data_IF_341689879224
#
_entry.id   IF_341689879224
#
_cell.length_a   1.000
_cell.length_b   1.000
_cell.length_c   1.000
_cell.angle_alpha   90.00
_cell.angle_beta   90.00
_cell.angle_gamma   90.00
#
_symmetry.space_group_name_H-M   'P 1'
#
loop_
_entity.id
_entity.type
_entity.pdbx_description
1 polymer ?
#
# COMPACT_ATOMS: atom_id res chain seq x y z
N UNK A 1 -17.11 -47.14 -53.35
CA UNK A 1 -18.05 -45.81 -52.58
C UNK A 1 -17.45 -45.61 -51.75
N UNK A 2 -16.97 -44.27 -52.04
CA UNK A 2 -15.77 -43.52 -50.83
C UNK A 2 -17.06 -42.50 -50.47
N UNK A 3 -17.43 -42.37 -48.90
CA UNK A 3 -18.58 -41.20 -48.76
C UNK A 3 -17.52 -40.44 -47.85
N UNK A 4 -17.06 -38.98 -49.10
CA UNK A 4 -16.31 -38.01 -47.94
C UNK A 4 -17.14 -36.87 -47.01
N UNK A 5 -16.67 -37.49 -45.40
CA UNK A 5 -17.22 -36.75 -44.51
C UNK A 5 -16.74 -34.59 -44.58
N UNK A 6 -17.21 -34.05 -44.71
CA UNK A 6 -16.97 -32.64 -45.12
C UNK A 6 -17.40 -31.84 -43.67
N UNK A 7 -15.90 -31.48 -43.16
CA UNK A 7 -15.90 -31.06 -41.97
C UNK A 7 -16.26 -29.07 -42.60
N UNK A 8 -17.06 -28.62 -41.90
CA UNK A 8 -17.78 -27.69 -41.89
C UNK A 8 -16.53 -26.08 -41.46
N UNK A 9 -15.97 -25.41 -42.16
CA UNK A 9 -14.64 -24.54 -41.07
C UNK A 9 -16.08 -23.34 -40.19
N UNK A 10 -15.48 -23.64 -38.82
CA UNK A 10 -15.90 -22.78 -37.36
C UNK A 10 -14.92 -21.81 -37.89
N UNK A 11 -15.90 -20.37 -38.45
CA UNK A 11 -15.29 -18.70 -38.24
C UNK A 11 -14.72 -19.20 -36.83
N UNK A 12 -13.76 -18.70 -37.36
CA UNK A 12 -13.04 -17.63 -35.59
C UNK A 12 -13.12 -16.19 -35.40
N UNK A 13 -13.86 -15.85 -36.21
CA UNK A 13 -14.96 -14.51 -35.54
C UNK A 13 -15.81 -14.89 -34.60
N UNK A 14 -16.73 -16.24 -35.43
CA UNK A 14 -17.91 -16.58 -34.03
C UNK A 14 -17.33 -16.86 -32.65
N UNK A 15 -15.87 -17.74 -32.69
CA UNK A 15 -15.45 -18.46 -31.64
C UNK A 15 -14.58 -17.18 -31.10
N UNK A 16 -14.38 -15.90 -31.57
CA UNK A 16 -13.77 -14.51 -30.97
C UNK A 16 -14.75 -13.90 -30.27
N UNK A 17 -16.00 -13.70 -30.71
CA UNK A 17 -17.22 -12.94 -30.19
C UNK A 17 -17.77 -13.86 -29.34
N UNK A 18 -17.70 -15.29 -29.50
CA UNK A 18 -18.32 -15.99 -28.32
C UNK A 18 -17.17 -15.80 -26.95
N UNK A 19 -15.88 -15.84 -27.32
CA UNK A 19 -14.98 -15.52 -25.90
C UNK A 19 -15.01 -14.27 -25.11
N UNK A 20 -15.41 -13.35 -25.91
CA UNK A 20 -15.74 -11.62 -25.65
C UNK A 20 -17.17 -11.91 -24.56
N UNK A 21 -18.25 -12.78 -25.00
CA UNK A 21 -19.53 -12.62 -24.70
C UNK A 21 -19.27 -14.08 -23.37
N UNK A 22 -18.04 -15.13 -23.12
CA UNK A 22 -18.31 -15.55 -22.29
C UNK A 22 -17.59 -14.89 -21.37
N UNK A 23 -16.42 -13.82 -21.41
CA UNK A 23 -15.29 -12.81 -20.43
C UNK A 23 -16.43 -11.81 -19.97
N UNK A 24 -17.54 -11.50 -20.49
CA UNK A 24 -18.55 -10.05 -20.19
C UNK A 24 -19.94 -10.88 -19.33
N UNK A 25 -19.78 -12.34 -19.76
CA UNK A 25 -21.11 -12.71 -18.63
C UNK A 25 -20.25 -13.44 -17.74
N UNK A 26 -19.29 -13.53 -17.60
CA UNK A 26 -18.45 -14.19 -16.42
C UNK A 26 -18.05 -13.25 -15.45
N UNK A 27 -17.68 -11.64 -15.67
CA UNK A 27 -17.68 -10.38 -15.12
C UNK A 27 -18.66 -10.11 -14.67
N UNK A 28 -20.26 -10.30 -15.13
CA UNK A 28 -21.80 -9.78 -14.45
C UNK A 28 -21.73 -10.42 -13.68
N UNK A 29 -21.05 -11.89 -13.09
CA UNK A 29 -21.66 -12.77 -12.29
C UNK A 29 -20.96 -13.46 -10.72
N UNK A 30 -20.19 -12.46 -10.51
CA UNK A 30 -19.24 -12.34 -9.20
C UNK A 30 -19.86 -11.58 -8.47
N UNK A 31 -20.33 -12.08 -7.69
CA UNK A 31 -21.57 -11.63 -6.43
C UNK A 31 -20.14 -10.74 -6.12
N UNK A 32 -20.85 -9.47 -6.03
CA UNK A 32 -19.98 -8.22 -5.27
C UNK A 32 -19.59 -8.66 -3.56
N UNK A 33 -18.30 -9.06 -3.54
CA UNK A 33 -17.98 -9.11 -1.95
C UNK A 33 -18.01 -7.97 -1.13
N UNK A 34 -18.50 -8.65 0.05
CA UNK A 34 -18.66 -7.19 1.74
C UNK A 34 -17.14 -7.04 1.41
N UNK A 35 -17.10 -5.24 1.78
CA UNK A 35 -15.62 -5.26 2.36
C UNK A 35 -14.78 -5.78 3.31
N UNK A 36 -15.21 -6.73 3.99
CA UNK A 36 -14.73 -7.21 4.81
C UNK A 36 -14.75 -9.22 4.50
N UNK A 37 -15.59 -9.11 3.73
CA UNK A 37 -15.06 -10.86 3.27
C UNK A 37 -13.62 -10.81 2.90
N UNK A 38 -13.33 -12.11 3.98
CA UNK A 38 -11.41 -12.55 3.39
C UNK A 38 -11.28 -12.67 1.96
N UNK A 39 -10.29 -12.42 2.21
CA UNK A 39 -9.24 -12.77 0.40
C UNK A 39 -9.45 -14.14 0.36
N UNK A 40 -9.74 -14.55 -0.97
CA UNK A 40 -10.21 -16.00 -1.36
C UNK A 40 -8.97 -16.39 -2.17
N UNK A 41 -7.69 -14.92 -3.25
CA UNK A 41 -7.22 -15.51 -3.84
C UNK A 41 -5.85 -15.96 -3.58
N UNK A 42 -5.59 -15.40 -2.21
CA UNK A 42 -4.44 -15.57 -1.25
C UNK A 42 -3.91 -16.89 -0.26
N UNK A 43 -5.60 -17.67 -0.36
CA UNK A 43 -5.73 -18.97 0.56
C UNK A 43 -4.52 -19.83 -0.44
N UNK A 44 -4.85 -19.77 -1.70
CA UNK A 44 -3.47 -21.44 -2.15
C UNK A 44 -2.01 -20.51 -1.89
N UNK A 45 -1.67 -19.47 -1.53
CA UNK A 45 -0.17 -19.20 -1.52
C UNK A 45 0.47 -19.35 -0.30
N UNK A 46 1.89 -19.76 -0.76
CA UNK A 46 2.80 -20.43 0.89
C UNK A 46 2.95 -18.72 1.38
N UNK A 47 2.27 -18.73 2.59
CA UNK A 47 2.42 -17.25 3.16
C UNK A 47 3.79 -17.49 4.06
N UNK A 48 4.37 -18.61 4.61
CA UNK A 48 5.54 -19.36 5.38
C UNK A 48 6.49 -18.17 4.38
N UNK A 49 7.18 -17.63 2.79
CA UNK A 49 7.82 -17.23 2.12
C UNK A 49 7.90 -15.54 2.36
N UNK A 50 6.73 -15.05 2.68
CA UNK A 50 6.76 -13.92 2.38
C UNK A 50 7.22 -13.11 3.96
N UNK A 51 8.08 -11.77 3.85
CA UNK A 51 8.89 -11.02 5.18
C UNK A 51 9.25 -11.57 5.92
N UNK A 52 10.13 -12.69 4.93
CA UNK A 52 11.05 -13.28 6.41
C UNK A 52 12.90 -12.11 6.79
N UNK A 53 12.68 -11.38 7.56
CA UNK A 53 13.41 -10.70 7.89
C UNK A 53 15.36 -11.15 8.50
N UNK A 54 15.30 -11.99 9.47
CA UNK A 54 16.06 -13.22 10.14
C UNK A 54 16.90 -13.45 8.99
N UNK A 55 16.57 -13.99 7.91
CA UNK A 55 17.07 -14.90 6.57
C UNK A 55 17.34 -13.34 5.71
N UNK A 56 16.69 -12.10 5.74
CA UNK A 56 17.03 -11.36 4.77
C UNK A 56 18.65 -11.01 4.78
N UNK A 57 18.68 -10.15 3.31
CA UNK A 57 20.16 -9.90 2.80
C UNK A 57 20.51 -8.50 3.62
N UNK A 58 22.17 -8.48 3.60
CA UNK A 58 22.82 -6.84 4.89
C UNK A 58 21.98 -6.12 3.78
N UNK A 59 21.44 -5.43 2.64
CA UNK A 59 21.07 -4.23 2.48
C UNK A 59 19.94 -4.23 3.38
N UNK A 60 18.65 -5.01 3.58
CA UNK A 60 17.29 -5.21 4.15
C UNK A 60 17.62 -4.86 5.73
N UNK A 61 18.77 -5.74 6.38
CA UNK A 61 18.69 -4.99 7.30
C UNK A 61 19.69 -3.91 7.64
N UNK A 62 20.75 -3.34 6.95
CA UNK A 62 21.34 -1.98 6.62
C UNK A 62 19.99 -0.77 6.72
N UNK A 63 19.51 -1.47 5.88
CA UNK A 63 17.92 -0.37 5.54
C UNK A 63 17.49 -0.41 7.19
N UNK A 64 16.82 -0.86 7.89
CA UNK A 64 16.05 -0.81 8.92
C UNK A 64 17.52 -0.69 10.23
N UNK A 65 18.13 -0.69 9.92
CA UNK A 65 19.43 -0.40 10.99
C UNK A 65 19.72 1.36 10.88
N UNK A 66 19.32 1.93 9.81
CA UNK A 66 19.75 3.24 9.11
C UNK A 66 17.88 4.25 9.23
N UNK A 67 17.02 3.20 9.19
CA UNK A 67 15.71 4.12 9.46
C UNK A 67 15.18 4.38 10.89
N UNK A 68 15.61 3.31 11.79
CA UNK A 68 15.38 3.06 13.16
C UNK A 68 16.49 3.75 14.05
N UNK A 69 17.73 4.60 13.35
CA UNK A 69 18.54 5.57 13.66
C UNK A 69 17.93 6.65 13.43
N UNK A 70 17.63 6.43 12.31
CA UNK A 70 17.39 8.31 12.01
C UNK A 70 16.01 8.75 12.10
N UNK A 71 15.13 7.80 12.16
CA UNK A 71 13.55 8.32 12.48
C UNK A 71 12.88 8.49 13.97
N UNK A 72 13.05 9.94 14.25
CA UNK A 72 13.46 10.65 15.71
C UNK A 72 12.11 11.25 15.78
N UNK A 73 11.21 12.45 16.39
CA UNK A 73 10.52 12.85 16.55
C UNK A 73 10.82 14.26 15.71
N UNK A 74 11.87 14.93 16.30
CA UNK A 74 12.53 15.85 15.72
C UNK A 74 12.34 15.70 14.17
N UNK A 75 12.93 14.97 13.47
CA UNK A 75 12.91 14.77 12.57
C UNK A 75 11.63 14.91 11.43
N UNK A 76 10.52 13.81 12.72
CA UNK A 76 9.38 13.45 11.89
C UNK A 76 8.56 15.01 11.91
N UNK A 77 8.95 15.66 13.07
CA UNK A 77 8.01 17.23 12.73
C UNK A 77 8.62 18.45 11.79
N UNK A 78 9.70 17.85 11.58
CA UNK A 78 10.62 18.38 10.42
C UNK A 78 9.63 18.22 9.08
N UNK A 79 9.69 16.94 8.94
CA UNK A 79 9.53 16.42 7.32
C UNK A 79 7.94 16.94 6.97
N UNK A 80 7.39 16.72 8.44
CA UNK A 80 5.68 16.98 8.04
C UNK A 80 5.45 18.76 7.86
N UNK A 81 6.28 19.79 8.35
CA UNK A 81 6.48 20.86 8.28
C UNK A 81 7.31 21.37 6.86
N UNK A 82 7.62 20.38 6.31
CA UNK A 82 8.11 20.84 5.05
C UNK A 82 6.97 20.44 4.13
N UNK A 83 6.69 19.49 4.14
CA UNK A 83 5.54 18.67 3.58
C UNK A 83 4.33 20.12 3.11
N UNK A 84 4.16 20.06 4.37
CA UNK A 84 2.81 21.79 4.68
C UNK A 84 3.51 22.58 3.93
N UNK A 85 4.56 23.08 3.54
CA UNK A 85 4.78 24.36 3.08
C UNK A 85 5.73 24.25 1.67
N UNK A 86 5.18 23.23 0.91
CA UNK A 86 6.17 22.87 -0.24
C UNK A 86 5.27 21.84 -1.43
N UNK A 87 4.92 22.46 -1.87
CA UNK A 87 4.00 21.51 -3.55
C UNK A 87 5.30 20.77 -4.16
N UNK A 88 5.61 19.81 -4.29
CA UNK A 88 6.85 18.83 -4.97
C UNK A 88 6.26 19.05 -6.77
N UNK A 89 5.36 18.61 -6.92
CA UNK A 89 4.54 18.55 -8.06
C UNK A 89 3.25 18.69 -9.04
N UNK A 90 3.31 19.03 -9.64
CA UNK A 90 2.07 18.99 -10.63
C UNK A 90 1.61 17.88 -11.40
N UNK A 91 1.33 16.82 -11.26
CA UNK A 91 0.48 15.51 -12.14
C UNK A 91 -0.75 14.66 -12.29
N UNK A 92 -1.00 14.42 -12.90
CA UNK A 92 -2.17 13.42 -13.04
C UNK A 92 -1.84 11.98 -11.83
N UNK A 93 -2.87 10.83 -11.59
CA UNK A 93 -2.30 9.78 -10.67
C UNK A 93 -1.74 8.79 -11.57
N UNK A 94 -2.15 9.34 -13.01
CA UNK A 94 -1.62 7.92 -13.93
C UNK A 94 0.18 8.49 -14.57
N UNK A 95 0.45 10.03 -14.51
CA UNK A 95 1.45 9.93 -14.68
C UNK A 95 2.38 10.13 -13.22
N UNK A 96 1.97 10.54 -11.97
CA UNK A 96 2.54 9.67 -11.08
C UNK A 96 3.10 8.24 -10.81
N UNK A 97 1.71 7.18 -11.64
CA UNK A 97 2.52 5.67 -11.21
C UNK A 97 3.46 5.80 -12.54
N UNK A 98 3.50 6.49 -13.41
CA UNK A 98 4.46 6.47 -14.75
C UNK A 98 5.80 6.78 -14.11
N UNK A 99 5.69 7.83 -13.37
CA UNK A 99 6.92 8.57 -12.82
C UNK A 99 7.72 7.26 -11.77
N UNK A 100 6.51 6.63 -10.84
CA UNK A 100 6.97 5.64 -9.94
C UNK A 100 7.58 4.33 -10.50
N UNK A 101 7.55 4.20 -11.55
CA UNK A 101 7.73 3.51 -12.77
C UNK A 101 9.53 3.01 -12.57
N UNK A 102 9.97 4.21 -12.31
CA UNK A 102 11.29 4.56 -12.69
C UNK A 102 11.91 4.54 -10.91
N UNK A 103 11.40 3.81 -10.11
CA UNK A 103 12.19 3.73 -9.28
C UNK A 103 12.46 2.62 -8.56
N UNK A 104 13.31 1.98 -7.70
CA UNK A 104 13.63 0.59 -7.43
C UNK A 104 13.63 0.91 -5.31
N UNK A 105 12.48 0.01 -5.07
CA UNK A 105 12.74 -0.47 -3.96
C UNK A 105 13.13 -1.33 -3.49
N UNK A 106 14.22 -0.96 -2.45
CA UNK A 106 15.52 -1.20 -1.75
C UNK A 106 15.17 -2.21 -0.78
N UNK A 107 13.89 -2.15 -0.28
CA UNK A 107 13.74 -2.81 1.18
C UNK A 107 12.48 -4.10 0.94
N UNK A 108 12.28 -4.23 0.26
CA UNK A 108 10.81 -5.52 -0.22
C UNK A 108 11.50 -6.29 -0.65
N UNK A 109 11.73 -7.41 0.42
CA UNK A 109 12.48 -8.85 -0.42
C UNK A 109 12.08 -9.27 -0.87
N UNK A 110 10.85 -9.29 -0.99
CA UNK A 110 9.60 -9.73 -1.75
C UNK A 110 9.40 -9.42 -3.63
N UNK A 111 9.86 -8.19 -3.47
CA UNK A 111 9.60 -7.78 -5.19
C UNK A 111 11.17 -7.59 -5.97
N UNK A 112 11.07 -8.17 -7.33
CA UNK A 112 11.79 -7.76 -8.59
C UNK A 112 11.13 -7.19 -9.58
N UNK A 113 10.00 -6.69 -9.65
CA UNK A 113 9.12 -6.30 -10.44
C UNK A 113 9.21 -4.87 -10.63
N UNK A 114 8.39 -3.86 -11.66
CA UNK A 114 8.54 -2.76 -11.39
C UNK A 114 7.19 -2.06 -10.54
N UNK A 115 7.41 -0.96 -10.35
CA UNK A 115 6.21 -0.56 -9.47
C UNK A 115 4.63 0.04 -10.08
N UNK A 116 4.79 0.26 -10.95
CA UNK A 116 3.88 0.12 -12.03
C UNK A 116 3.20 -1.34 -12.37
N UNK A 117 3.75 -2.48 -12.23
CA UNK A 117 3.61 -3.65 -12.24
C UNK A 117 2.61 -4.18 -10.60
N UNK A 118 3.16 -4.15 -9.71
CA UNK A 118 2.51 -3.90 -8.22
C UNK A 118 1.53 -3.22 -7.84
N UNK A 119 1.67 -2.03 -8.45
CA UNK A 119 0.18 -0.95 -7.94
C UNK A 119 -1.00 -1.50 -9.48
N UNK A 120 -0.78 -2.33 -10.31
CA UNK A 120 -2.09 -3.26 -11.31
C UNK A 120 -2.13 -4.27 -10.88
N UNK A 121 -0.92 -5.30 -10.05
CA UNK A 121 -1.12 -6.28 -9.44
C UNK A 121 -2.06 -6.31 -7.78
N UNK A 122 -1.99 -5.50 -7.50
CA UNK A 122 -3.42 -5.46 -6.04
C UNK A 122 -4.06 -4.89 -6.72
N UNK A 123 -4.05 -3.79 -7.96
CA UNK A 123 -5.83 -3.27 -8.30
C UNK A 123 -6.42 -4.14 -8.54
N UNK A 124 -6.27 -4.96 -9.63
CA UNK A 124 -6.68 -5.96 -10.55
C UNK A 124 -6.85 -7.40 -9.46
N UNK A 125 -6.08 -7.78 -8.53
CA UNK A 125 -6.71 -8.68 -7.38
C UNK A 125 -7.88 -8.21 -6.70
N UNK A 126 -8.11 -6.91 -6.23
CA UNK A 126 -9.20 -6.47 -5.55
C UNK A 126 -10.23 -6.54 -6.81
N UNK A 127 -10.30 -5.71 -8.13
CA UNK A 127 -11.06 -5.84 -8.71
C UNK A 127 -11.39 -7.29 -8.87
N UNK A 128 -10.52 -8.38 -9.12
CA UNK A 128 -11.25 -9.46 -9.42
C UNK A 128 -12.14 -10.45 -8.27
N UNK A 129 -11.84 -9.99 -7.35
CA UNK A 129 -12.97 -10.60 -6.10
C UNK A 129 -14.01 -9.79 -5.91
N UNK A 130 -14.57 -8.66 -6.78
CA UNK A 130 -15.09 -7.79 -6.76
C UNK A 130 -15.82 -6.68 -5.68
N UNK A 131 -14.72 -6.36 -5.01
CA UNK A 131 -14.51 -5.10 -4.01
C UNK A 131 -15.05 -4.07 -4.71
N UNK A 132 -15.25 -3.18 -3.38
CA UNK A 132 -15.60 -1.72 -3.93
C UNK A 132 -14.83 -0.76 -4.75
N UNK A 133 -15.13 0.17 -5.82
CA UNK A 133 -14.66 0.52 -7.00
C UNK A 133 -13.38 1.56 -6.39
N UNK A 134 -13.75 2.29 -4.59
CA UNK A 134 -12.83 2.99 -4.32
C UNK A 134 -11.88 1.82 -3.82
N UNK A 135 -12.29 0.99 -3.07
CA UNK A 135 -10.89 -0.08 -3.17
C UNK A 135 -10.13 -0.38 -3.71
N UNK A 136 -10.48 -0.77 -5.54
CA UNK A 136 -9.56 -0.78 -6.28
C UNK A 136 -8.65 0.52 -6.76
N UNK A 137 -9.53 1.15 -6.50
CA UNK A 137 -8.35 3.23 -6.97
C UNK A 137 -7.59 2.69 -5.44
N UNK A 138 -7.80 2.29 -4.14
CA UNK A 138 -6.62 2.12 -3.10
C UNK A 138 -5.67 1.38 -3.22
N UNK A 139 -5.84 -0.05 -4.41
CA UNK A 139 -5.03 -1.07 -4.27
C UNK A 139 -4.04 -0.01 -5.34
N UNK A 140 -4.35 0.55 -6.18
CA UNK A 140 -3.95 1.41 -7.80
C UNK A 140 -2.79 2.43 -6.84
N UNK A 141 -3.16 3.17 -5.96
CA UNK A 141 -2.70 4.03 -5.42
C UNK A 141 -1.46 4.10 -3.78
N UNK A 142 -2.01 3.04 -3.29
CA UNK A 142 -1.65 3.00 -1.87
C UNK A 142 0.17 3.29 -1.81
N UNK A 143 0.57 2.88 -3.36
CA UNK A 143 2.18 2.99 -2.95
C UNK A 143 2.98 4.56 -3.72
N UNK A 144 1.70 5.29 -4.38
CA UNK A 144 2.56 6.83 -4.91
C UNK A 144 3.56 7.73 -4.10
N UNK A 145 3.22 7.48 -2.33
CA UNK A 145 3.93 8.37 -1.28
C UNK A 145 5.18 8.22 -2.18
N UNK A 146 5.77 6.82 -2.62
CA UNK A 146 7.17 6.24 -2.81
C UNK A 146 7.52 7.31 -3.93
N UNK A 147 7.05 8.30 -4.56
CA UNK A 147 7.11 9.62 -5.26
C UNK A 147 8.04 10.31 -4.38
N UNK A 148 8.02 10.75 -2.83
CA UNK A 148 8.75 11.29 -2.28
C UNK A 148 10.68 11.12 -2.48
N UNK A 149 10.79 9.83 -2.93
CA UNK A 149 12.15 9.41 -3.37
C UNK A 149 12.42 10.94 -4.13
N UNK A 150 12.05 10.85 -5.36
CA UNK A 150 11.98 12.34 -6.41
C UNK A 150 12.07 13.25 -6.26
N UNK A 151 11.50 13.83 -4.89
CA UNK A 151 10.96 14.99 -4.36
C UNK A 151 12.40 15.35 -3.23
N UNK A 152 12.82 14.68 -2.96
CA UNK A 152 14.62 15.19 -2.05
C UNK A 152 14.26 14.44 -0.76
N UNK A 153 13.81 13.11 -0.61
CA UNK A 153 14.16 12.02 0.27
C UNK A 153 15.39 12.27 0.88
N UNK A 154 15.96 11.66 1.95
CA UNK A 154 17.62 11.61 2.35
C UNK A 154 17.59 10.36 2.11
N UNK A 155 16.89 9.47 2.02
CA UNK A 155 17.94 8.37 1.55
C UNK A 155 15.76 7.50 0.98
N UNK A 156 15.95 6.13 1.05
CA UNK A 156 14.84 5.27 1.11
C UNK A 156 14.10 4.51 2.39
N UNK A 157 15.33 4.69 3.07
CA UNK A 157 14.49 5.30 5.16
C UNK A 157 13.80 6.24 5.17
N UNK A 158 13.19 7.01 4.60
CA UNK A 158 12.64 8.17 4.74
C UNK A 158 11.55 8.15 4.06
N UNK A 159 11.06 7.06 3.27
CA UNK A 159 10.56 6.82 2.04
C UNK A 159 9.64 5.54 2.21
N UNK A 160 10.26 4.67 2.48
CA UNK A 160 9.44 2.84 2.48
C UNK A 160 10.05 2.11 3.66
N UNK A 161 9.35 1.07 3.64
CA UNK A 161 9.34 -0.04 4.68
C UNK A 161 8.56 0.47 6.00
N UNK A 162 8.05 -0.70 6.97
CA UNK A 162 7.47 -1.12 7.58
C UNK A 162 7.59 0.52 8.86
N UNK A 163 6.36 1.24 8.84
CA UNK A 163 6.25 2.26 10.08
C UNK A 163 6.15 1.57 11.80
N UNK A 164 6.36 2.46 12.32
CA UNK A 164 6.03 2.45 13.93
C UNK A 164 5.84 3.87 14.55
N UNK A 165 5.54 4.06 15.70
CA UNK A 165 5.40 5.15 16.11
C UNK A 165 6.15 6.21 17.15
N UNK A 166 6.77 7.33 16.56
CA UNK A 166 7.76 8.18 17.28
C UNK A 166 7.37 9.09 18.50
N UNK A 167 8.09 9.46 19.46
CA UNK A 167 8.09 9.72 20.62
C UNK A 167 7.04 9.02 21.51
N UNK A 168 7.20 8.12 21.59
CA UNK A 168 6.90 6.94 22.49
C UNK A 168 8.04 5.77 22.62
N UNK A 169 7.51 5.08 24.06
CA UNK A 169 9.13 3.81 23.87
C UNK A 169 8.44 2.91 22.19
N UNK A 170 9.31 2.47 21.92
CA UNK A 170 9.74 1.62 20.93
C UNK A 170 9.19 0.12 21.15
N UNK A 171 8.27 -0.42 20.73
CA UNK A 171 7.79 -1.56 20.91
C UNK A 171 8.48 -2.55 20.25
N UNK A 172 8.85 -3.90 20.86
CA UNK A 172 9.35 -5.17 20.73
C UNK A 172 8.92 -5.95 19.24
N UNK A 173 7.76 -5.81 19.20
CA UNK A 173 7.12 -6.09 17.81
C UNK A 173 7.38 -5.01 16.27
N UNK A 174 7.87 -4.16 16.45
CA UNK A 174 8.87 -3.56 15.57
C UNK A 174 10.21 -4.73 14.78
N UNK A 175 9.86 -4.42 13.44
CA UNK A 175 10.90 -5.26 13.05
C UNK A 175 12.81 -5.09 13.61
N UNK A 176 13.07 -6.15 14.02
CA UNK A 176 14.28 -6.24 14.82
C UNK A 176 14.17 -5.75 16.08
N UNK A 177 13.10 -6.01 16.36
CA UNK A 177 12.51 -5.46 17.95
C UNK A 177 13.39 -3.72 18.31
N UNK A 178 12.92 -4.02 19.66
CA UNK A 178 13.33 -2.47 20.57
C UNK A 178 15.12 -2.08 20.33
N UNK A 179 15.39 -3.11 20.69
CA UNK A 179 17.13 -3.09 20.48
C UNK A 179 17.16 -2.74 19.34
N UNK A 180 16.92 -2.62 18.23
CA UNK A 180 17.81 -2.14 16.98
C UNK A 180 17.82 -0.43 17.03
N UNK A 181 17.09 0.13 17.82
CA UNK A 181 16.27 1.43 17.98
C UNK A 181 17.82 1.87 18.95
N UNK A 182 18.94 1.33 19.66
CA UNK A 182 19.53 1.44 20.48
C UNK A 182 20.77 2.67 20.19
N UNK A 183 20.80 3.31 19.05
CA UNK A 183 21.56 4.29 18.31
C UNK A 183 20.54 5.72 18.33
N UNK A 184 19.32 5.34 18.11
CA UNK A 184 18.62 6.23 17.79
C UNK A 184 18.19 7.58 18.91
N UNK A 185 18.61 8.68 18.95
CA UNK A 185 18.67 9.61 20.04
C UNK A 185 17.12 9.35 20.81
N UNK A 186 16.17 9.47 20.51
CA UNK A 186 15.03 9.73 21.13
C UNK A 186 14.82 8.16 22.39
N UNK A 187 15.77 7.05 21.98
CA UNK A 187 15.57 5.59 22.53
C UNK A 187 15.62 5.64 24.29
N UNK A 188 16.94 6.37 24.49
CA UNK A 188 17.08 7.18 25.93
C UNK A 188 16.39 7.90 26.50
N UNK A 189 15.35 8.55 25.41
CA UNK A 189 14.83 10.07 26.36
C UNK A 189 14.45 9.75 27.50
N UNK A 190 14.18 10.78 28.24
CA UNK A 190 13.06 10.46 29.56
C UNK A 190 11.76 10.52 29.07
N UNK A 191 11.38 11.79 28.16
CA UNK A 191 10.45 11.40 27.62
C UNK A 191 10.00 10.48 26.94
N UNK A 192 10.41 10.34 25.96
CA UNK A 192 10.22 9.44 24.88
C UNK A 192 10.27 7.97 24.94
N UNK A 193 11.07 7.43 26.09
CA UNK A 193 11.21 6.53 26.04
C UNK A 193 10.68 5.66 27.19
N UNK A 194 9.68 6.62 27.67
CA UNK A 194 7.95 5.74 28.24
C UNK A 194 6.62 5.64 27.69
N UNK A 195 6.54 4.72 28.09
CA UNK A 195 4.98 4.15 27.50
C UNK A 195 4.25 4.60 26.50
N UNK A 196 3.48 6.07 27.13
CA UNK A 196 3.06 7.05 26.54
C UNK A 196 3.90 8.18 25.80
N UNK A 197 4.72 8.12 26.26
CA UNK A 197 6.04 9.71 26.10
C UNK A 197 5.35 10.75 26.07
N UNK A 198 4.83 11.30 24.40
CA UNK A 198 4.34 12.51 24.19
C UNK A 198 2.59 12.40 24.17
N UNK A 199 2.31 11.43 24.41
CA UNK A 199 0.79 11.35 23.82
C UNK A 199 -0.31 10.57 25.22
N UNK A 200 -1.20 10.69 25.13
CA UNK A 200 -2.39 10.15 26.18
C UNK A 200 -2.87 8.88 25.43
N UNK A 201 -3.37 8.06 26.68
CA UNK A 201 -4.05 6.46 26.38
C UNK A 201 -5.37 6.74 25.37
N UNK A 202 -5.74 6.52 24.49
CA UNK A 202 -6.68 5.94 23.96
C UNK A 202 -7.01 7.68 22.76
N UNK A 203 -5.94 8.79 23.00
CA UNK A 203 -6.26 9.72 21.94
C UNK A 203 -6.43 9.17 20.96
N UNK A 204 -6.24 7.93 19.96
CA UNK A 204 -6.79 8.05 18.46
C UNK A 204 -5.43 8.09 17.32
N UNK A 205 -4.87 6.87 17.28
CA UNK A 205 -4.04 6.87 16.15
C UNK A 205 -4.03 8.13 14.87
N UNK A 206 -4.91 8.99 14.50
CA UNK A 206 -4.96 10.06 14.19
C UNK A 206 -4.03 11.01 14.51
N UNK A 207 -4.08 10.82 15.94
CA UNK A 207 -3.25 11.70 16.87
C UNK A 207 -1.74 11.29 17.25
N UNK A 208 -1.09 9.89 17.18
CA UNK A 208 -0.12 9.60 16.86
C UNK A 208 0.83 9.86 16.00
N UNK A 209 2.08 10.18 16.04
CA UNK A 209 3.06 10.15 14.58
C UNK A 209 3.50 8.98 14.51
N UNK A 210 3.46 8.68 13.39
CA UNK A 210 3.64 7.39 12.74
C UNK A 210 4.48 7.66 11.97
N UNK A 211 6.43 7.41 11.96
CA UNK A 211 7.24 7.64 11.52
C UNK A 211 6.82 7.97 9.96
N UNK A 212 7.66 9.26 9.47
CA UNK A 212 7.28 9.80 8.60
C UNK A 212 7.60 8.70 7.07
N UNK A 213 6.97 8.90 5.84
CA UNK A 213 7.79 7.74 5.01
C UNK A 213 6.26 8.45 3.71
N UNK A 214 5.81 7.29 2.48
CA UNK A 214 5.13 6.77 1.70
C UNK A 214 3.59 6.90 2.26
N UNK A 215 3.04 6.41 3.39
CA UNK A 215 1.98 6.38 4.12
C UNK A 215 1.10 7.89 4.36
N UNK A 216 2.16 8.12 4.96
CA UNK A 216 1.85 9.38 5.86
C UNK A 216 1.40 10.63 5.09
N UNK A 217 3.03 10.96 3.77
CA UNK A 217 2.61 11.65 2.59
C UNK A 217 1.68 11.15 1.50
N UNK A 218 1.22 10.53 1.11
CA UNK A 218 0.42 10.26 0.38
C UNK A 218 -1.36 9.91 1.32
N UNK A 219 -1.26 10.09 2.47
CA UNK A 219 -2.89 10.03 3.08
C UNK A 219 -2.80 11.68 3.30
N UNK A 220 -2.33 12.55 3.24
CA UNK A 220 -2.37 13.90 3.12
C UNK A 220 -2.55 14.25 1.98
N UNK A 221 -2.08 13.72 0.80
CA UNK A 221 -2.58 14.08 -0.77
C UNK A 221 -4.10 13.75 -1.14
N UNK A 222 -4.20 12.82 -0.90
CA UNK A 222 -4.94 11.76 -1.28
C UNK A 222 -6.42 12.20 -0.33
N UNK A 223 -6.34 12.68 0.95
CA UNK A 223 -7.27 13.52 1.92
C UNK A 223 -7.78 14.51 1.45
N UNK A 224 -7.19 15.68 1.21
CA UNK A 224 -7.48 16.82 0.77
C UNK A 224 -8.00 16.74 -0.91
N UNK A 225 -7.77 15.96 -1.67
CA UNK A 225 -7.87 15.84 -3.03
C UNK A 225 -8.65 14.56 -3.58
N UNK A 226 -9.17 14.04 -2.77
CA UNK A 226 -10.14 12.74 -3.38
C UNK A 226 -11.17 12.86 -2.18
N UNK A 227 -12.48 11.74 -3.15
CA UNK A 227 -13.35 11.49 -2.23
C UNK A 227 -13.92 9.81 -2.05
N UNK A 228 -12.39 9.18 -1.14
CA UNK A 228 -11.98 8.16 -1.02
C UNK A 228 -12.46 8.37 0.23
N UNK A 229 -13.49 6.98 1.00
CA UNK A 229 -13.64 6.84 1.93
C UNK A 229 -13.06 7.12 3.13
N UNK A 230 -13.47 6.43 4.89
CA UNK A 230 -12.24 6.87 5.56
C UNK A 230 -11.71 5.26 5.44
N UNK A 231 -12.54 4.29 5.57
CA UNK A 231 -11.44 2.77 5.29
C UNK A 231 -10.72 3.04 4.19
N UNK A 232 -10.52 3.48 2.85
CA UNK A 232 -9.45 3.58 1.67
C UNK A 232 -8.70 4.59 2.36
N UNK A 233 -8.23 5.94 3.05
CA UNK A 233 -8.04 6.62 3.18
C UNK A 233 -6.87 6.16 5.16
N UNK A 234 -7.53 4.80 5.73
CA UNK A 234 -6.89 4.32 6.46
C UNK A 234 -5.70 2.90 6.16
N UNK A 235 -6.40 2.56 4.87
CA UNK A 235 -5.67 1.77 4.50
C UNK A 235 -4.49 2.46 4.01
N UNK A 236 -4.25 3.24 3.11
CA UNK A 236 -2.95 3.94 2.66
C UNK A 236 -2.34 4.59 4.12
N UNK A 237 -2.98 5.23 4.74
CA UNK A 237 -2.47 5.57 5.79
C UNK A 237 -1.25 4.29 7.01
N UNK A 238 -2.10 3.38 6.49
CA UNK A 238 -1.66 2.80 8.05
C UNK A 238 -1.13 1.02 7.28
N UNK A 239 -1.28 1.14 6.03
CA UNK A 239 -0.73 -0.56 5.51
C UNK A 239 0.60 -1.12 5.48
N UNK A 240 1.47 0.07 5.73
CA UNK A 240 3.06 0.03 6.73
C UNK A 240 3.07 -0.18 8.11
N UNK A 241 2.19 -0.18 8.55
CA UNK A 241 2.21 -0.02 10.50
C UNK A 241 1.58 -1.73 11.23
N UNK A 242 2.82 -2.59 10.32
CA UNK A 242 2.46 -4.03 10.80
C UNK A 242 2.51 -4.35 11.73
N UNK A 243 3.80 -3.37 12.81
CA UNK A 243 3.51 -3.50 14.28
C UNK A 243 2.30 -3.56 14.71
N UNK A 244 1.13 -2.97 14.46
CA UNK A 244 -0.19 -2.62 14.51
C UNK A 244 -0.81 -2.98 13.87
N UNK A 245 -1.58 -3.36 12.90
CA UNK A 245 -2.36 -4.35 12.15
C UNK A 245 -2.26 -5.44 12.42
N UNK A 246 -0.66 -6.10 11.98
CA UNK A 246 -0.47 -7.62 12.14
C UNK A 246 -0.30 -7.77 13.43
N UNK A 247 1.11 -7.38 13.98
CA UNK A 247 1.35 -7.73 15.81
C UNK A 247 0.73 -7.53 16.99
N UNK A 248 -0.42 -6.84 16.78
CA UNK A 248 -1.39 -6.49 17.48
C UNK A 248 -0.62 -5.21 18.72
N UNK A 249 0.33 -4.38 17.92
CA UNK A 249 0.87 -3.30 19.12
C UNK A 249 -0.21 -2.06 19.21
N UNK A 250 0.88 -0.83 20.00
CA UNK A 250 0.35 0.14 19.95
C UNK A 250 -1.60 0.40 19.85
N UNK A 251 -2.01 -0.89 20.83
CA UNK A 251 -3.46 -0.84 21.09
C UNK A 251 -4.12 0.38 22.07
N UNK A 252 -3.06 0.51 22.97
CA UNK A 252 -3.20 1.41 24.31
C UNK A 252 -3.72 2.95 23.93
N UNK A 253 -3.16 3.19 22.44
CA UNK A 253 -3.47 4.70 21.70
C UNK A 253 -4.76 4.27 21.06
N UNK A 254 -4.98 3.58 20.79
CA UNK A 254 -6.40 3.45 20.05
C UNK A 254 -7.77 4.05 20.53
N UNK A 255 -9.01 4.78 20.17
CA UNK A 255 -10.07 5.05 20.35
C UNK A 255 -10.82 3.88 19.12
N UNK A 256 -12.58 4.68 19.66
CA UNK A 256 -13.29 3.20 18.47
C UNK A 256 -12.86 2.93 17.55
N UNK A 257 -12.87 4.37 17.07
CA UNK A 257 -12.49 4.50 14.97
C UNK A 257 -11.31 3.97 14.97
N UNK A 258 -10.39 3.72 16.01
CA UNK A 258 -9.26 2.88 15.11
C UNK A 258 -10.03 1.18 15.10
N UNK A 259 -10.91 1.15 15.90
CA UNK A 259 -10.64 -0.15 15.81
C UNK A 259 -11.36 -0.78 14.39
N UNK A 260 -12.31 -0.01 13.91
CA UNK A 260 -12.92 -0.11 12.74
C UNK A 260 -11.86 -0.03 11.36
N UNK A 261 -10.85 0.90 11.50
CA UNK A 261 -9.68 1.33 10.66
C UNK A 261 -9.18 -0.07 10.50
N UNK A 262 -8.77 -0.53 11.71
CA UNK A 262 -7.89 -1.90 11.95
C UNK A 262 -8.56 -3.13 11.02
N UNK A 263 -9.73 -3.12 11.02
CA UNK A 263 -10.30 -4.20 10.11
C UNK A 263 -10.63 -3.47 8.58
N UNK A 264 -10.26 -2.40 8.26
CA UNK A 264 -9.96 -1.79 7.00
C UNK A 264 -8.98 -2.32 6.66
N UNK A 265 -8.11 -1.88 7.33
CA UNK A 265 -6.16 -2.06 6.68
C UNK A 265 -6.12 -3.91 6.72
N UNK A 266 -6.36 -4.61 7.58
CA UNK A 266 -6.67 -5.84 7.47
C UNK A 266 -6.80 -6.62 6.21
N UNK A 267 -8.71 -6.23 5.79
CA UNK A 267 -8.77 -6.46 4.81
C UNK A 267 -8.25 -5.81 3.15
N UNK A 268 -7.45 -4.92 3.63
CA UNK A 268 -6.66 -4.23 2.55
C UNK A 268 -5.40 -5.40 2.13
N UNK A 269 -4.67 -5.57 3.54
CA UNK A 269 -3.01 -6.04 3.39
C UNK A 269 -3.16 -7.31 2.76
N UNK A 270 -3.48 -8.25 2.22
CA UNK A 270 -3.60 -9.63 1.75
C UNK A 270 -3.25 -8.79 0.53
N UNK A 271 -4.15 -7.95 -0.02
CA UNK A 271 -3.92 -7.39 -1.84
C UNK A 271 -2.66 -6.80 -2.15
N UNK A 272 -2.42 -6.24 -1.09
CA UNK A 272 -0.56 -5.34 -1.00
C UNK A 272 0.66 -6.67 -0.99
N UNK A 273 0.06 -7.91 0.54
CA UNK A 273 1.35 -8.70 0.04
C UNK A 273 1.48 -9.64 -0.45
N UNK A 274 0.53 -10.21 -1.06
CA UNK A 274 0.32 -11.76 -1.49
C UNK A 274 0.01 -11.55 -3.19
N UNK A 275 -0.27 -10.15 -3.60
CA UNK A 275 -1.04 -10.27 -4.85
C UNK A 275 0.31 -10.43 -6.55
N UNK A 276 1.47 -10.22 -5.71
CA UNK A 276 2.74 -10.69 -6.40
C UNK A 276 2.09 -11.76 -7.23
N UNK A 277 2.66 -12.08 -8.64
CA UNK A 277 2.10 -13.06 -9.26
C UNK A 277 3.25 -13.03 -10.65
N UNK A 278 3.14 -14.19 -10.80
CA UNK A 278 3.85 -14.52 -12.34
C UNK A 278 3.31 -13.86 -13.57
N UNK A 279 2.24 -13.77 -13.37
CA UNK A 279 0.99 -13.08 -14.55
C UNK A 279 1.15 -11.47 -14.32
N UNK A 280 2.04 -10.64 -15.50
CA UNK A 280 2.27 -9.69 -15.54
C UNK A 280 0.90 -8.89 -16.14
N UNK A 281 0.15 -8.20 -15.33
CA UNK A 281 -0.84 -7.20 -15.94
C UNK A 281 -0.41 -6.46 -17.38
N UNK A 282 -1.22 -6.16 -18.29
CA UNK A 282 -0.65 -4.77 -19.45
C UNK A 282 -1.54 -3.99 -19.07
N UNK A 283 -0.28 -2.57 -19.21
CA UNK A 283 -0.76 -1.22 -18.24
C UNK A 283 -1.63 -1.16 -19.17
N UNK A 284 -1.30 -0.73 -20.90
CA UNK A 284 -2.04 -0.25 -21.65
C UNK A 284 -3.28 -0.49 -21.91
N UNK A 285 -3.72 -1.77 -21.91
CA UNK A 285 -5.10 -2.82 -21.61
C UNK A 285 -5.93 -2.28 -20.62
N UNK A 286 -5.37 -1.95 -19.58
CA UNK A 286 -5.81 -1.68 -18.41
C UNK A 286 -5.77 0.13 -18.36
N UNK A 287 -4.88 1.04 -18.59
CA UNK A 287 -5.11 2.14 -18.72
C UNK A 287 -6.85 2.38 -18.73
N UNK A 288 -7.37 2.59 -19.82
CA UNK A 288 -8.68 3.25 -20.29
C UNK A 288 -9.54 2.83 -18.75
N UNK A 289 -9.72 1.42 -17.92
CA UNK A 289 -10.18 1.38 -16.91
C UNK A 289 -9.90 1.92 -15.74
N UNK A 290 -8.20 2.19 -15.82
CA UNK A 290 -7.92 3.18 -14.22
C UNK A 290 -7.96 4.49 -14.54
N UNK A 291 -8.03 4.90 -15.62
CA UNK A 291 -7.71 6.35 -15.93
C UNK A 291 -9.55 6.50 -15.27
N UNK A 292 -10.61 5.84 -16.08
CA UNK A 292 -11.99 6.53 -15.57
C UNK A 292 -12.41 6.05 -13.98
N UNK A 293 -11.80 5.25 -13.63
CA UNK A 293 -11.55 4.99 -11.78
C UNK A 293 -11.19 6.10 -11.04
N UNK A 294 -10.04 6.32 -11.90
CA UNK A 294 -9.12 7.79 -11.03
C UNK A 294 -9.89 9.04 -11.12
N UNK A 295 -10.86 9.05 -12.40
CA UNK A 295 -11.52 10.56 -12.51
C UNK A 295 -12.97 10.50 -11.68
N UNK A 296 -12.96 9.38 -11.21
CA UNK A 296 -14.62 9.09 -10.63
C UNK A 296 -14.16 9.30 -9.31
N UNK A 297 -12.63 9.29 -8.13
CA UNK A 297 -12.42 9.66 -7.00
C UNK A 297 -11.66 10.61 -7.16
N UNK A 298 -11.09 11.30 -7.96
CA UNK A 298 -10.19 12.48 -8.09
C UNK A 298 -10.93 13.77 -9.16
N UNK A 299 -11.90 14.59 -8.58
CA UNK A 299 -12.75 15.63 -8.91
C UNK A 299 -11.67 16.64 -10.24
N UNK A 300 -10.49 16.67 -9.79
CA UNK A 300 -9.23 17.50 -10.04
C UNK A 300 -8.23 16.53 -10.65
N UNK A 301 -8.45 16.36 -12.03
CA UNK A 301 -7.40 15.95 -12.37
C UNK A 301 -5.94 15.27 -12.42
N UNK A 302 -5.58 17.09 -12.44
CA UNK A 302 -4.11 17.12 -11.58
C UNK A 302 -3.79 16.88 -10.29
N UNK A 303 -3.14 16.49 -9.96
CA UNK A 303 -3.05 16.57 -8.10
C UNK A 303 -1.94 17.26 -7.82
N UNK A 304 -1.93 17.84 -6.75
CA UNK A 304 -0.82 18.67 -6.06
C UNK A 304 -0.09 17.87 -4.98
N UNK A 305 0.79 17.00 -5.71
CA UNK A 305 1.39 16.28 -4.78
C UNK A 305 3.03 17.14 -3.88
#
# INVERSE_FOLDING_TARGET
MAVAIQSAPISLEAMSDNIDAVNIHKTDLKQDKGLYEESEFDKAKDKQGFRQFEDACDQVKNFYAQQHTLQTVAYNLKARNDFKNKTRAHMTVWEAMEKLNTFIDECDPDTSESQMTHLLQSAEAIRNEGKPRWMQLVGLIHDLGKLLFFFGAKGQWDVVGDTFAVGCAFDDRIIFGNKSFKDNEDYNNEVYSSKYGIYSPGCGLENVMICWGHDEYLYHIVKDQSTIPEEGLAMIRYHSFYPWHREGAYREFMNEHDHKMLEAVKAFNPYDLYSKSDELPDPEKLKPYYTELIDEFFPTKVIRW
#
